data_IF_496176691289
#
_entry.id   IF_496176691289
#
_cell.length_a   1.000
_cell.length_b   1.000
_cell.length_c   1.000
_cell.angle_alpha   90.00
_cell.angle_beta   90.00
_cell.angle_gamma   90.00
#
_symmetry.space_group_name_H-M   'P 1'
#
loop_
_entity.id
_entity.type
_entity.pdbx_description
1 polymer ?
#
# COMPACT_ATOMS: atom_id res chain seq x y z
N UNK A 1 -31.96 24.63 12.87
CA UNK A 1 -32.09 23.70 11.89
C UNK A 1 -31.02 23.72 11.07
N UNK A 2 -31.02 24.93 10.18
CA UNK A 2 -29.81 24.91 9.54
C UNK A 2 -28.21 25.21 10.00
N UNK A 3 -28.05 24.99 10.84
CA UNK A 3 -27.15 25.44 11.84
C UNK A 3 -26.23 24.00 11.85
N UNK A 4 -27.29 22.91 12.34
CA UNK A 4 -26.96 21.24 12.12
C UNK A 4 -26.68 20.87 11.21
N UNK A 5 -27.73 20.82 9.86
CA UNK A 5 -27.34 20.70 8.55
C UNK A 5 -25.71 21.01 8.05
N UNK A 6 -25.54 22.29 8.31
CA UNK A 6 -23.77 22.89 7.64
C UNK A 6 -22.60 22.05 8.69
N UNK A 7 -23.01 21.74 9.81
CA UNK A 7 -21.90 21.26 10.76
C UNK A 7 -21.63 19.69 9.79
N UNK A 8 -22.38 19.14 9.81
CA UNK A 8 -23.14 17.87 9.23
C UNK A 8 -22.25 17.29 8.15
N UNK A 9 -22.47 18.34 7.37
CA UNK A 9 -21.67 18.56 5.87
C UNK A 9 -20.12 18.71 5.47
N UNK A 10 -20.15 19.38 6.85
CA UNK A 10 -18.29 19.99 7.01
C UNK A 10 -17.43 18.54 7.56
N UNK A 11 -18.28 18.43 8.54
CA UNK A 11 -17.75 16.47 9.01
C UNK A 11 -17.28 15.38 8.14
N UNK A 12 -18.37 15.46 6.78
CA UNK A 12 -18.35 14.20 5.80
C UNK A 12 -17.19 14.88 4.46
N UNK A 13 -16.99 16.03 4.24
CA UNK A 13 -15.81 16.61 3.42
C UNK A 13 -14.54 16.45 4.14
N UNK A 14 -14.70 16.83 5.47
CA UNK A 14 -13.64 16.57 6.56
C UNK A 14 -12.73 15.11 6.60
N UNK A 15 -13.40 14.15 6.58
CA UNK A 15 -13.93 12.30 6.44
C UNK A 15 -13.15 11.71 5.03
N UNK A 16 -13.56 12.82 4.24
CA UNK A 16 -13.60 12.47 3.01
C UNK A 16 -11.75 12.54 2.32
N UNK A 17 -11.14 14.24 2.35
CA UNK A 17 -9.97 14.43 1.99
C UNK A 17 -8.86 14.22 2.77
N UNK A 18 -9.42 13.21 4.49
CA UNK A 18 -8.48 12.19 4.84
C UNK A 18 -8.75 10.97 4.44
N UNK A 19 -9.32 10.56 4.22
CA UNK A 19 -9.30 8.73 2.92
C UNK A 19 -8.54 9.07 1.60
N UNK A 20 -8.84 9.73 0.80
CA UNK A 20 -7.68 10.85 -0.15
C UNK A 20 -6.23 10.84 -0.23
N UNK A 21 -6.20 11.28 1.19
CA UNK A 21 -4.62 11.50 1.59
C UNK A 21 -3.97 10.11 1.88
N UNK A 22 -5.30 9.19 2.52
CA UNK A 22 -4.31 7.58 2.61
C UNK A 22 -4.09 6.72 1.56
N UNK A 23 -5.14 7.38 0.58
CA UNK A 23 -4.61 6.64 -0.70
C UNK A 23 -3.84 6.98 -1.20
N UNK A 24 -3.45 8.24 -1.70
CA UNK A 24 -2.41 9.02 -2.03
C UNK A 24 -0.84 8.65 -1.37
N UNK A 25 -0.37 8.23 -0.20
CA UNK A 25 0.42 7.73 -0.15
C UNK A 25 0.54 6.40 -0.71
N UNK A 26 -0.44 5.15 -0.30
CA UNK A 26 -0.83 3.76 -1.47
C UNK A 26 -0.32 3.80 -2.44
N UNK A 27 -1.07 5.02 -3.13
CA UNK A 27 -0.78 5.09 -4.88
C UNK A 27 0.88 5.60 -5.41
N UNK A 28 1.30 6.11 -4.31
CA UNK A 28 2.47 7.00 -4.86
C UNK A 28 3.84 5.67 -4.13
N UNK A 29 3.42 4.79 -3.73
CA UNK A 29 4.28 3.54 -3.50
C UNK A 29 4.41 2.77 -4.76
N UNK A 30 3.23 2.55 -5.63
CA UNK A 30 3.16 2.11 -6.78
C UNK A 30 3.51 2.71 -7.96
N UNK A 31 3.28 3.92 -8.25
CA UNK A 31 3.89 4.57 -8.92
C UNK A 31 5.22 4.98 -9.01
N UNK A 32 5.97 5.02 -7.55
CA UNK A 32 7.39 4.80 -7.68
C UNK A 32 8.02 3.52 -7.63
N UNK A 33 7.77 2.58 -7.25
CA UNK A 33 7.68 1.20 -8.10
C UNK A 33 7.74 1.29 -9.47
N UNK A 34 6.84 1.44 -10.07
CA UNK A 34 6.63 1.69 -11.49
C UNK A 34 7.61 2.04 -12.27
N UNK A 35 8.33 3.36 -11.54
CA UNK A 35 9.16 4.16 -12.46
C UNK A 35 10.43 3.87 -11.69
N UNK A 36 10.34 2.84 -10.83
CA UNK A 36 12.08 2.65 -10.95
C UNK A 36 12.61 3.05 -9.64
N UNK A 37 11.82 3.89 -8.71
CA UNK A 37 12.34 5.65 -8.07
C UNK A 37 11.98 4.82 -6.71
N UNK A 38 13.77 4.21 -6.22
CA UNK A 38 13.45 3.61 -4.92
C UNK A 38 13.66 4.99 -3.91
N UNK A 39 14.29 6.11 -3.71
CA UNK A 39 14.38 7.41 -3.44
C UNK A 39 12.39 7.57 -2.63
N UNK A 40 11.24 7.38 -3.79
CA UNK A 40 9.88 8.10 -3.49
C UNK A 40 9.34 6.17 -3.14
N UNK A 41 9.63 5.17 -3.08
CA UNK A 41 9.27 3.98 -2.18
C UNK A 41 9.87 4.24 -1.21
N UNK A 42 10.80 4.58 -0.74
CA UNK A 42 11.82 4.53 0.54
C UNK A 42 11.02 6.08 1.60
N UNK A 43 10.24 6.94 0.88
CA UNK A 43 9.66 8.11 1.13
C UNK A 43 8.05 7.95 1.75
N UNK A 44 7.97 7.11 1.15
CA UNK A 44 6.05 6.32 1.56
C UNK A 44 6.41 5.67 2.86
N UNK A 45 7.41 5.15 3.32
CA UNK A 45 7.36 4.65 4.68
C UNK A 45 7.72 5.41 5.71
N UNK A 46 7.62 4.73 7.07
CA UNK A 46 8.15 5.57 8.28
C UNK A 46 9.61 4.85 8.67
N UNK A 47 10.01 5.11 9.41
CA UNK A 47 11.36 5.20 9.88
C UNK A 47 11.79 3.36 10.01
N UNK A 48 10.51 3.50 10.97
CA UNK A 48 10.34 1.95 12.03
C UNK A 48 9.59 0.93 11.26
N UNK A 49 9.37 0.95 9.68
CA UNK A 49 8.67 0.30 8.97
C UNK A 49 8.59 -0.67 9.14
N UNK A 50 7.57 -1.90 8.96
CA UNK A 50 7.75 -3.59 8.89
C UNK A 50 7.11 -3.88 7.72
N UNK A 51 7.83 -4.41 6.65
CA UNK A 51 8.05 -4.96 5.78
C UNK A 51 7.42 -6.55 5.60
N UNK A 52 6.24 -7.39 5.47
CA UNK A 52 6.14 -8.72 5.71
C UNK A 52 5.62 -9.58 3.98
N UNK A 53 5.65 -10.55 3.56
CA UNK A 53 5.23 -11.03 3.09
C UNK A 53 4.84 -12.49 3.26
N UNK A 54 3.60 -13.02 3.20
CA UNK A 54 2.86 -14.20 3.16
C UNK A 54 3.19 -15.04 2.26
N UNK A 55 4.19 -16.44 2.38
CA UNK A 55 4.95 -17.21 1.34
C UNK A 55 4.01 -18.72 1.51
N UNK A 56 4.64 -19.41 0.89
CA UNK A 56 4.42 -21.33 1.06
C UNK A 56 4.92 -21.58 0.72
N UNK A 57 6.01 -22.20 1.16
CA UNK A 57 7.19 -23.08 1.54
C UNK A 57 7.03 -24.82 0.23
N UNK A 58 7.75 -25.74 -0.54
CA UNK A 58 7.63 -26.11 -0.89
C UNK A 58 6.91 -27.37 -0.32
N UNK A 59 7.10 -27.40 0.94
CA UNK A 59 5.97 -28.54 1.53
C UNK A 59 4.66 -27.77 2.15
N UNK A 60 3.96 -27.01 1.54
CA UNK A 60 2.73 -25.93 1.21
C UNK A 60 2.43 -25.27 2.65
N UNK A 61 3.69 -25.32 3.61
CA UNK A 61 3.20 -24.49 4.89
C UNK A 61 3.04 -22.96 4.54
N UNK A 62 2.76 -21.99 5.42
CA UNK A 62 2.94 -20.96 5.06
C UNK A 62 3.90 -20.21 6.32
N UNK A 63 4.77 -19.47 5.63
CA UNK A 63 5.64 -18.46 5.80
C UNK A 63 5.66 -17.39 5.49
N UNK A 64 6.34 -16.70 6.79
CA UNK A 64 6.11 -15.06 6.84
C UNK A 64 7.65 -14.39 6.50
N UNK A 65 7.78 -13.56 5.57
CA UNK A 65 9.27 -13.19 5.03
C UNK A 65 9.42 -11.65 5.50
N UNK A 66 10.09 -11.23 6.26
CA UNK A 66 10.62 -10.24 6.40
C UNK A 66 11.28 -9.35 5.40
N UNK A 67 11.45 -8.23 4.66
CA UNK A 67 11.66 -7.32 3.99
C UNK A 67 12.15 -5.82 5.12
N UNK A 68 13.33 -5.08 4.85
CA UNK A 68 13.24 -3.89 5.23
C UNK A 68 13.11 -2.58 4.34
N UNK A 69 12.41 -1.80 4.47
CA UNK A 69 11.87 -1.06 3.80
C UNK A 69 13.39 -0.36 2.49
N UNK A 70 14.07 -0.17 2.96
CA UNK A 70 15.70 0.26 2.41
C UNK A 70 16.02 -0.34 1.24
N UNK A 71 16.20 -2.14 1.76
CA UNK A 71 16.18 -3.32 1.14
C UNK A 71 15.50 -3.07 -0.37
N UNK A 72 13.86 -3.01 -0.27
CA UNK A 72 12.75 -3.12 -1.06
C UNK A 72 13.21 -2.05 -1.50
N UNK A 73 13.16 -0.52 -1.13
CA UNK A 73 13.54 0.47 -2.31
C UNK A 73 14.93 0.04 -3.35
N UNK A 74 15.67 -0.47 -2.54
CA UNK A 74 17.16 -0.66 -3.44
C UNK A 74 16.59 -1.95 -4.56
N UNK A 75 15.76 -2.63 -4.07
CA UNK A 75 15.39 -3.65 -5.11
C UNK A 75 14.70 -2.88 -5.72
N UNK A 76 13.63 -2.29 -5.99
CA UNK A 76 13.22 -1.65 -6.92
C UNK A 76 14.07 -0.54 -7.47
N UNK A 77 14.64 0.27 -7.42
CA UNK A 77 15.88 1.16 -8.04
C UNK A 77 16.56 0.39 -9.07
N UNK A 78 16.97 -1.36 -8.93
CA UNK A 78 17.64 -1.77 -9.48
C UNK A 78 16.70 -2.26 -11.16
N UNK A 79 15.42 -1.96 -10.68
CA UNK A 79 14.43 -2.86 -11.84
C UNK A 79 14.61 -1.59 -13.35
N UNK A 80 14.28 -2.45 -14.17
CA UNK A 80 13.85 -1.17 -15.45
C UNK A 80 12.89 -0.57 -15.38
N UNK A 81 12.86 0.38 -15.67
CA UNK A 81 11.13 1.40 -15.14
C UNK A 81 10.78 0.95 -15.96
N UNK A 82 9.08 1.00 -15.53
CA UNK A 82 7.99 0.39 -16.13
C UNK A 82 7.83 -1.42 -15.31
N UNK A 83 8.97 -2.25 -15.44
CA UNK A 83 9.26 -3.71 -15.35
C UNK A 83 8.42 -3.79 -13.65
N UNK A 84 7.90 -3.32 -12.81
CA UNK A 84 7.58 -3.43 -11.61
C UNK A 84 5.42 -2.51 -11.83
N UNK A 85 4.74 -3.39 -12.17
CA UNK A 85 3.37 -2.54 -12.40
C UNK A 85 2.45 -3.22 -11.40
N UNK A 86 2.14 -2.91 -9.95
CA UNK A 86 1.27 -3.61 -9.40
C UNK A 86 -0.44 -2.79 -9.39
N UNK A 87 -1.26 -3.09 -10.13
CA UNK A 87 -2.11 -2.76 -10.45
C UNK A 87 -3.44 -2.92 -8.93
N UNK A 88 -3.58 -1.75 -8.19
CA UNK A 88 -4.23 -2.34 -7.11
C UNK A 88 -5.90 -1.49 -6.93
N UNK A 89 -6.77 -2.22 -5.97
CA UNK A 89 -7.94 -1.68 -6.15
C UNK A 89 -8.31 -1.27 -4.66
N UNK A 90 -8.88 -0.34 -4.18
CA UNK A 90 -8.67 0.09 -3.03
C UNK A 90 -10.54 -0.62 -2.49
N UNK A 91 -10.36 -1.86 -1.68
CA UNK A 91 -11.57 -2.54 -1.01
C UNK A 91 -12.13 -1.68 0.42
N UNK A 92 -10.95 -1.32 1.08
CA UNK A 92 -11.39 -1.00 2.32
C UNK A 92 -10.32 0.02 2.82
N UNK A 93 -10.73 1.45 3.28
CA UNK A 93 -10.26 2.59 4.52
C UNK A 93 -10.71 2.67 4.93
N UNK A 94 -10.15 2.88 6.35
CA UNK A 94 -10.35 3.28 7.69
C UNK A 94 -9.60 3.91 8.23
N UNK A 95 -10.05 4.55 8.97
CA UNK A 95 -9.09 5.56 10.13
C UNK A 95 -9.60 6.02 10.99
N UNK A 96 -8.95 6.21 12.14
CA UNK A 96 -9.02 6.49 13.80
C UNK A 96 -8.12 7.16 14.18
N UNK A 97 -8.24 8.72 14.20
CA UNK A 97 -6.78 9.67 14.67
C UNK A 97 -6.12 9.79 13.56
N UNK A 98 -4.64 9.45 14.44
CA UNK A 98 -3.71 9.30 13.77
C UNK A 98 -3.24 7.99 12.42
N UNK A 99 -4.24 6.85 13.14
CA UNK A 99 -4.26 5.74 12.32
C UNK A 99 -5.40 5.45 11.13
N UNK A 100 -4.50 4.49 10.07
CA UNK A 100 -5.06 4.42 9.24
C UNK A 100 -5.13 2.46 8.51
N UNK A 101 -6.01 2.10 7.98
CA UNK A 101 -5.47 1.28 7.58
C UNK A 101 -6.12 1.29 6.47
N UNK A 102 -5.93 0.36 5.39
CA UNK A 102 -6.35 0.13 3.60
C UNK A 102 -5.93 -1.51 3.46
N UNK A 103 -6.70 -1.97 2.99
CA UNK A 103 -6.94 -3.66 2.82
C UNK A 103 -7.07 -3.15 0.07
N UNK A 104 -5.96 -3.65 0.13
CA UNK A 104 -6.03 -3.04 -1.13
C UNK A 104 -5.49 -4.78 -2.56
N UNK A 105 -7.05 -5.14 -2.65
CA UNK A 105 -6.68 -6.57 -3.57
C UNK A 105 -5.46 -6.19 -4.73
N UNK A 106 -4.53 -6.63 -5.66
CA UNK A 106 -3.66 -6.63 -6.61
C UNK A 106 -3.74 -7.52 -7.81
N UNK A 107 -3.20 -6.55 -9.06
CA UNK A 107 -2.80 -8.15 -9.79
C UNK A 107 -1.15 -7.41 -10.01
N UNK A 108 -0.26 -8.19 -9.95
CA UNK A 108 1.45 -7.74 -10.45
C UNK A 108 1.32 -8.58 -11.48
N UNK A 109 2.22 -7.35 -12.73
CA UNK A 109 2.55 -7.82 -13.43
C UNK A 109 4.15 -7.76 -13.41
N UNK A 110 5.25 -7.89 -14.49
CA UNK A 110 6.14 -7.62 -14.21
C UNK A 110 6.81 -7.81 -16.07
N UNK A 111 7.45 -6.88 -16.45
CA UNK A 111 7.80 -6.76 -17.65
C UNK A 111 6.74 -6.95 -18.55
N UNK A 112 5.56 -6.10 -18.61
CA UNK A 112 3.90 -6.64 -18.78
C UNK A 112 3.06 -7.77 -18.71
N UNK A 113 4.06 -8.69 -18.35
CA UNK A 113 3.26 -10.17 -17.86
C UNK A 113 2.79 -10.14 -16.58
N UNK A 114 1.81 -10.58 -16.73
CA UNK A 114 0.48 -11.37 -15.07
C UNK A 114 1.48 -11.95 -14.50
N UNK A 115 2.35 -11.90 -13.35
CA UNK A 115 2.79 -12.96 -12.61
C UNK A 115 1.89 -12.97 -11.21
N UNK A 116 1.21 -12.90 -10.50
CA UNK A 116 0.50 -13.16 -9.40
C UNK A 116 -0.38 -12.48 -9.03
N UNK A 117 -0.86 -12.81 -7.79
CA UNK A 117 -2.02 -11.57 -7.44
C UNK A 117 -1.65 -11.87 -5.78
N UNK A 118 -2.98 -10.96 -5.02
CA UNK A 118 -2.79 -11.07 -3.89
C UNK A 118 -3.23 -9.71 -2.94
N UNK A 119 -3.30 -9.63 -1.43
CA UNK A 119 -4.08 -8.42 -0.71
C UNK A 119 -2.51 -7.65 -0.44
N UNK A 120 -2.78 -6.44 -0.16
CA UNK A 120 -2.31 -6.09 0.64
C UNK A 120 -2.91 -5.35 1.61
N UNK A 121 -2.57 -5.87 3.17
CA UNK A 121 -3.11 -5.22 3.94
C UNK A 121 -1.62 -4.17 4.85
N UNK A 122 -2.16 -2.54 4.58
CA UNK A 122 -1.79 -1.30 5.25
C UNK A 122 -2.00 -0.90 6.32
N UNK A 123 -1.22 -0.59 7.55
CA UNK A 123 -0.98 0.57 8.75
C UNK A 123 -0.38 1.40 8.18
N UNK A 124 -0.63 2.41 8.69
CA UNK A 124 -0.48 3.59 8.06
C UNK A 124 -0.51 4.85 9.20
N UNK A 125 0.63 5.46 9.82
CA UNK A 125 0.27 6.35 11.16
C UNK A 125 0.73 7.75 10.35
N UNK A 126 0.14 8.62 10.90
CA UNK A 126 0.01 10.17 10.66
C UNK A 126 1.31 10.93 11.33
N UNK A 127 2.07 11.25 10.95
CA UNK A 127 3.16 11.87 11.52
C UNK A 127 3.18 13.17 11.46
N UNK A 128 3.07 14.41 11.97
CA UNK A 128 3.29 15.66 12.13
C UNK A 128 2.38 16.22 10.98
N UNK A 129 0.94 15.69 10.60
CA UNK A 129 -0.06 15.71 9.39
C UNK A 129 0.64 15.02 8.17
N UNK A 130 1.42 13.99 7.94
CA UNK A 130 1.63 13.46 6.84
C UNK A 130 1.51 11.96 7.27
N UNK A 131 1.00 11.16 6.51
CA UNK A 131 0.68 9.65 6.63
C UNK A 131 2.23 8.89 5.79
N UNK A 132 1.93 8.03 7.05
CA UNK A 132 3.35 6.87 6.57
C UNK A 132 3.39 5.70 6.35
N UNK A 133 3.35 4.64 5.82
CA UNK A 133 3.28 3.51 6.12
C UNK A 133 3.90 2.68 7.05
N UNK A 134 3.77 2.49 7.93
CA UNK A 134 4.28 1.92 9.36
C UNK A 134 4.22 0.27 8.98
N UNK A 135 3.60 -0.66 8.42
CA UNK A 135 3.22 -1.94 8.40
C UNK A 135 2.59 -2.37 7.19
N UNK A 136 3.07 -3.18 6.11
CA UNK A 136 2.68 -3.49 5.05
C UNK A 136 3.08 -5.50 5.32
N UNK A 137 1.80 -5.59 4.98
CA UNK A 137 1.72 -7.45 4.82
C UNK A 137 1.09 -7.90 3.48
N UNK A 138 1.68 -8.83 2.74
CA UNK A 138 1.28 -9.23 1.52
C UNK A 138 0.83 -10.47 1.29
N UNK A 139 -0.56 -11.09 0.79
CA UNK A 139 0.03 -12.71 -0.21
C UNK A 139 -0.15 -12.60 -1.44
N UNK A 140 0.52 -13.55 -1.80
CA UNK A 140 0.97 -13.92 -3.33
C UNK A 140 0.39 -15.27 -3.15
N UNK A 141 -0.12 -15.02 -4.50
CA UNK A 141 -0.85 -16.49 -4.87
C UNK A 141 -0.74 -16.06 -6.51
N UNK A 142 -0.75 -17.56 -7.25
CA UNK A 142 -0.83 -18.11 -9.17
C UNK A 142 -2.31 -18.08 -9.22
N UNK A 143 -3.35 -18.11 -8.55
CA UNK A 143 -4.42 -18.99 -8.65
C UNK A 143 -5.74 -18.44 -7.93
N UNK A 144 -6.58 -18.09 -8.92
CA UNK A 144 -7.69 -17.12 -8.17
C UNK A 144 -7.40 -15.92 -8.56
N UNK A 145 -6.83 -15.24 -9.71
CA UNK A 145 -6.35 -14.24 -9.99
C UNK A 145 -7.52 -13.85 -11.35
N UNK A 146 -7.66 -12.35 -11.54
CA UNK A 146 -8.53 -12.01 -12.80
C UNK A 146 -7.51 -10.61 -12.89
N UNK A 147 -6.54 -11.28 -13.75
CA UNK A 147 -5.90 -10.27 -14.46
C UNK A 147 -6.74 -9.18 -15.18
#
# INVERSE_FOLDING_TARGET
ILIALTLLLLQNASAQTSEDSVKAVVNRLFVAMKNADGELVKSCFADSAVLQTITRNKEGMTHVRNEKPGDFAKAVSSMPKDAADERISFETVKIDGPLALAWTPYNFYYDGKFSHCGVNSFQLVRFNGEWKIQYLIDTRRKQGCNP
#
